data_IF_671145714357
#
_entry.id   IF_671145714357
#
_cell.length_a   1.000
_cell.length_b   1.000
_cell.length_c   1.000
_cell.angle_alpha   90.00
_cell.angle_beta   90.00
_cell.angle_gamma   90.00
#
_symmetry.space_group_name_H-M   'P 1'
#
loop_
_entity.id
_entity.type
_entity.pdbx_description
1 polymer ?
#
# COMPACT_ATOMS: atom_id res chain seq x y z
N UNK A 1 14.23 -7.23 -36.13
CA UNK A 1 14.64 -5.57 -36.99
C UNK A 1 15.56 -6.26 -35.43
N UNK A 2 17.17 -5.90 -36.43
CA UNK A 2 17.60 -5.21 -35.13
C UNK A 2 17.76 -3.72 -35.00
N UNK A 3 17.49 -3.16 -33.86
CA UNK A 3 17.18 -1.69 -33.31
C UNK A 3 18.84 -1.56 -33.27
N UNK A 4 19.57 -0.24 -33.87
CA UNK A 4 20.36 0.14 -34.37
C UNK A 4 21.14 0.69 -32.97
N UNK A 5 20.45 0.78 -31.72
CA UNK A 5 21.08 1.28 -30.47
C UNK A 5 20.84 0.71 -29.24
N UNK A 6 20.86 -0.58 -29.42
CA UNK A 6 21.22 -1.64 -28.34
C UNK A 6 22.27 -2.25 -28.26
N UNK A 7 23.11 -2.39 -27.39
CA UNK A 7 24.36 -3.40 -27.42
C UNK A 7 23.82 -4.71 -26.27
N UNK A 8 24.06 -6.02 -26.90
CA UNK A 8 24.05 -6.64 -26.09
C UNK A 8 24.93 -7.33 -25.24
N UNK A 9 24.85 -7.93 -24.06
CA UNK A 9 26.18 -8.78 -23.83
C UNK A 9 25.04 -10.45 -23.17
N UNK A 10 25.74 -11.22 -23.80
CA UNK A 10 24.79 -12.71 -23.37
C UNK A 10 26.19 -13.35 -22.99
N UNK A 11 26.32 -13.57 -21.43
CA UNK A 11 26.96 -14.86 -20.93
C UNK A 11 26.01 -15.92 -19.87
N UNK A 12 26.34 -16.59 -19.98
CA UNK A 12 26.42 -17.83 -19.13
C UNK A 12 27.30 -18.78 -18.13
N UNK A 13 26.33 -18.36 -16.97
CA UNK A 13 27.15 -18.74 -15.73
C UNK A 13 26.70 -20.45 -15.57
N UNK A 14 27.53 -21.12 -14.92
CA UNK A 14 27.48 -22.75 -14.35
C UNK A 14 27.48 -22.11 -12.70
N UNK A 15 26.27 -21.42 -12.55
CA UNK A 15 26.00 -21.57 -11.31
C UNK A 15 25.18 -22.35 -10.11
N UNK A 16 25.59 -23.38 -9.32
CA UNK A 16 25.48 -23.72 -8.30
C UNK A 16 25.32 -23.67 -7.15
N UNK A 17 23.87 -23.92 -6.39
CA UNK A 17 23.62 -23.43 -4.76
C UNK A 17 23.07 -22.21 -4.79
N UNK A 18 22.55 -22.08 -3.53
CA UNK A 18 21.83 -20.32 -3.46
C UNK A 18 22.64 -18.95 -3.78
N UNK A 19 23.12 -18.59 -4.81
CA UNK A 19 23.61 -17.82 -4.60
C UNK A 19 23.31 -16.21 -5.15
N UNK A 20 23.70 -15.25 -4.43
CA UNK A 20 23.29 -13.48 -5.43
C UNK A 20 24.31 -13.29 -6.48
N UNK A 21 23.54 -13.23 -7.21
CA UNK A 21 24.23 -12.01 -8.52
C UNK A 21 23.74 -10.52 -8.62
N UNK A 22 24.72 -10.10 -7.88
CA UNK A 22 25.07 -8.43 -7.91
C UNK A 22 25.39 -8.25 -9.56
N UNK A 23 24.76 -7.11 -10.03
CA UNK A 23 24.86 -6.53 -11.17
C UNK A 23 25.29 -5.18 -11.01
N UNK A 24 26.42 -4.69 -11.30
CA UNK A 24 26.55 -3.22 -11.16
C UNK A 24 26.35 -2.52 -12.58
N UNK A 25 25.67 -1.29 -12.36
CA UNK A 25 25.40 -0.61 -13.88
C UNK A 25 25.30 1.00 -13.41
N UNK A 26 24.73 1.94 -14.41
CA UNK A 26 24.64 1.77 -15.85
C UNK A 26 25.96 1.22 -17.06
N UNK A 27 25.54 0.27 -17.97
CA UNK A 27 27.22 0.06 -18.89
C UNK A 27 27.80 1.77 -19.14
N UNK A 28 26.99 2.97 -18.99
CA UNK A 28 27.29 4.03 -19.86
C UNK A 28 27.58 4.60 -18.71
N UNK A 29 27.46 4.61 -17.58
CA UNK A 29 26.79 6.11 -16.48
C UNK A 29 27.75 7.57 -16.95
N UNK A 30 28.28 7.65 -17.53
CA UNK A 30 28.50 9.10 -18.46
C UNK A 30 27.45 9.18 -19.84
N UNK A 31 26.61 8.75 -20.09
CA UNK A 31 25.83 9.29 -20.84
C UNK A 31 24.09 9.18 -20.03
N UNK A 32 23.68 10.30 -19.67
CA UNK A 32 22.52 10.22 -19.06
C UNK A 32 21.27 10.13 -19.61
N UNK A 33 21.00 9.71 -20.83
CA UNK A 33 19.46 8.90 -21.75
C UNK A 33 19.87 7.62 -21.62
N UNK A 34 21.05 7.00 -21.31
CA UNK A 34 21.23 5.67 -21.48
C UNK A 34 20.64 4.82 -20.11
N UNK A 35 19.78 3.77 -20.85
CA UNK A 35 19.31 2.81 -19.86
C UNK A 35 20.05 1.16 -19.91
N UNK A 36 20.48 0.67 -19.13
CA UNK A 36 20.66 -0.85 -19.24
C UNK A 36 20.07 -1.73 -18.57
N UNK A 37 19.59 -2.56 -19.47
CA UNK A 37 18.28 -3.53 -19.09
C UNK A 37 19.16 -5.00 -18.81
N UNK A 38 18.75 -5.08 -17.79
CA UNK A 38 19.01 -7.06 -17.12
C UNK A 38 18.44 -7.65 -17.48
N UNK A 39 18.37 -8.99 -18.03
CA UNK A 39 17.73 -9.95 -18.17
C UNK A 39 18.21 -11.12 -17.83
N UNK A 40 17.90 -11.72 -17.00
CA UNK A 40 18.16 -13.04 -16.45
C UNK A 40 17.18 -14.66 -17.07
N UNK A 41 17.84 -15.55 -17.48
CA UNK A 41 17.06 -16.30 -18.24
C UNK A 41 17.62 -17.56 -17.46
N UNK A 42 16.25 -18.69 -16.82
CA UNK A 42 17.01 -20.05 -16.38
C UNK A 42 16.11 -20.85 -17.30
N UNK A 43 16.96 -21.90 -17.58
CA UNK A 43 16.26 -23.26 -18.42
C UNK A 43 15.65 -22.42 -19.54
N UNK A 44 16.16 -21.46 -20.47
CA UNK A 44 15.43 -20.38 -21.56
C UNK A 44 14.94 -19.66 -20.94
N UNK A 45 13.91 -19.55 -20.03
CA UNK A 45 12.95 -18.71 -19.71
C UNK A 45 13.38 -17.85 -18.90
N UNK A 46 12.90 -16.67 -19.34
CA UNK A 46 13.15 -15.18 -18.52
C UNK A 46 12.42 -15.03 -17.10
N UNK A 47 13.38 -14.83 -16.17
CA UNK A 47 12.79 -14.96 -14.95
C UNK A 47 13.12 -13.99 -14.16
N UNK A 48 14.10 -12.30 -14.32
CA UNK A 48 13.99 -11.62 -13.85
C UNK A 48 14.32 -10.51 -15.34
N UNK A 49 14.06 -9.58 -14.90
CA UNK A 49 14.13 -8.17 -15.82
C UNK A 49 14.18 -7.11 -14.90
N UNK A 50 15.41 -6.42 -14.76
CA UNK A 50 15.69 -4.95 -14.44
C UNK A 50 16.08 -3.72 -15.26
N UNK A 51 15.82 -2.31 -14.75
CA UNK A 51 16.56 -1.34 -15.71
C UNK A 51 17.03 -0.99 -14.35
N UNK A 52 18.80 -0.61 -14.89
CA UNK A 52 19.45 -0.08 -14.23
C UNK A 52 19.96 1.28 -14.83
N UNK A 53 20.13 2.62 -14.01
CA UNK A 53 20.52 4.17 -14.16
C UNK A 53 20.78 4.64 -13.50
N UNK A 54 21.33 5.57 -13.56
CA UNK A 54 22.15 6.15 -12.15
C UNK A 54 21.48 6.71 -11.36
N UNK A 55 20.47 6.38 -11.00
CA UNK A 55 19.95 6.45 -9.33
C UNK A 55 19.50 4.98 -8.84
N UNK A 56 19.59 4.01 -10.11
CA UNK A 56 19.09 2.51 -9.60
C UNK A 56 20.17 2.06 -10.42
N UNK A 57 21.87 1.77 -9.59
CA UNK A 57 23.45 1.70 -10.44
C UNK A 57 23.30 0.02 -9.89
N UNK A 58 22.28 -0.83 -9.08
CA UNK A 58 22.70 -2.02 -8.91
C UNK A 58 21.47 -3.08 -8.83
N UNK A 59 21.49 -3.89 -9.33
CA UNK A 59 20.44 -5.59 -9.68
C UNK A 59 20.94 -6.26 -8.58
N UNK A 60 20.14 -7.44 -7.91
CA UNK A 60 20.87 -8.51 -7.17
C UNK A 60 19.41 -9.33 -7.78
N UNK A 61 20.16 -10.10 -8.11
CA UNK A 61 19.19 -11.39 -8.76
C UNK A 61 19.83 -12.75 -8.29
N UNK A 62 18.77 -13.61 -6.92
CA UNK A 62 19.46 -14.49 -6.43
C UNK A 62 18.81 -15.80 -7.30
N UNK A 63 19.79 -16.72 -7.38
CA UNK A 63 19.68 -18.01 -8.61
C UNK A 63 19.37 -19.47 -7.45
N UNK A 64 18.68 -19.81 -8.46
CA UNK A 64 17.75 -20.66 -7.41
C UNK A 64 16.60 -20.65 -7.01
N UNK A 65 15.39 -21.46 -7.05
CA UNK A 65 14.23 -20.55 -6.82
C UNK A 65 13.62 -20.42 -5.80
N UNK A 66 13.11 -19.12 -5.79
CA UNK A 66 13.27 -18.40 -4.53
C UNK A 66 14.01 -17.29 -4.59
N UNK A 67 13.67 -15.73 -4.60
CA UNK A 67 14.14 -15.31 -3.59
C UNK A 67 13.17 -15.47 -2.28
N UNK A 68 14.37 -15.92 -1.17
CA UNK A 68 13.59 -17.01 -0.59
C UNK A 68 12.06 -16.50 -0.33
N UNK A 69 10.87 -17.11 -0.10
CA UNK A 69 9.69 -16.66 0.24
C UNK A 69 9.20 -15.89 1.46
N UNK A 70 10.44 -16.24 2.16
CA UNK A 70 10.96 -14.76 3.11
C UNK A 70 11.47 -14.18 2.91
N UNK A 71 12.43 -13.99 2.72
CA UNK A 71 12.81 -12.69 2.07
C UNK A 71 11.73 -11.07 1.48
N UNK A 72 11.01 -12.18 0.28
CA UNK A 72 9.79 -11.83 0.12
C UNK A 72 9.03 -10.70 0.78
N UNK A 73 8.32 -11.81 1.55
CA UNK A 73 7.33 -11.92 2.70
C UNK A 73 8.05 -11.22 3.29
N UNK A 74 8.88 -10.59 4.20
CA UNK A 74 9.54 -10.04 4.93
C UNK A 74 9.60 -8.31 4.66
N UNK A 75 10.26 -8.66 3.34
CA UNK A 75 9.86 -6.95 2.66
C UNK A 75 8.53 -6.20 2.42
N UNK A 76 8.13 -7.00 2.25
CA UNK A 76 6.41 -6.71 1.96
C UNK A 76 5.41 -6.62 2.85
N UNK A 77 5.45 -7.52 3.66
CA UNK A 77 5.43 -7.47 5.25
C UNK A 77 5.65 -5.73 5.66
N UNK A 78 7.12 -5.88 5.91
CA UNK A 78 7.20 -4.30 6.57
C UNK A 78 7.37 -3.11 5.47
N UNK A 79 7.29 -3.15 4.23
CA UNK A 79 6.60 -2.39 3.07
C UNK A 79 4.86 -2.10 3.32
N UNK A 80 4.06 -2.81 3.94
CA UNK A 80 2.98 -2.67 4.23
C UNK A 80 2.75 -2.05 5.60
N UNK A 81 3.14 -2.46 6.45
CA UNK A 81 3.38 -1.76 8.05
C UNK A 81 3.88 -0.35 7.97
N UNK A 82 4.80 0.15 6.76
CA UNK A 82 5.65 1.20 6.39
C UNK A 82 4.74 2.11 5.56
N UNK A 83 3.52 1.47 4.86
CA UNK A 83 2.35 2.36 3.88
C UNK A 83 1.64 2.97 5.01
N UNK A 84 1.10 2.28 6.19
CA UNK A 84 0.52 2.88 7.07
C UNK A 84 0.77 3.96 7.64
N UNK A 85 2.21 3.50 8.08
CA UNK A 85 2.71 4.76 8.98
C UNK A 85 3.49 6.11 8.26
N UNK A 86 3.45 5.82 7.12
CA UNK A 86 3.97 7.34 6.10
C UNK A 86 2.78 8.11 5.77
N UNK A 87 1.83 7.40 5.44
CA UNK A 87 0.25 7.75 4.67
C UNK A 87 -0.30 8.68 5.85
N UNK A 88 -0.44 10.26 6.14
CA UNK A 88 -1.64 10.65 7.31
C UNK A 88 -3.05 10.17 7.16
N UNK A 89 -2.89 10.18 6.14
CA UNK A 89 -4.61 9.81 5.37
C UNK A 89 -4.90 8.39 5.95
N UNK A 90 -4.31 7.52 6.40
CA UNK A 90 -4.21 5.96 6.64
C UNK A 90 -5.23 6.36 8.04
N UNK A 91 -3.67 6.94 8.76
CA UNK A 91 -3.76 7.13 10.08
C UNK A 91 -4.91 7.85 11.01
N UNK A 92 -5.30 8.91 9.76
CA UNK A 92 -6.63 9.67 10.21
C UNK A 92 -8.07 8.67 9.93
N UNK A 93 -7.97 7.90 8.49
CA UNK A 93 -8.72 6.90 8.53
C UNK A 93 -9.34 6.02 9.01
N UNK A 94 -8.27 5.67 10.02
CA UNK A 94 -8.40 4.49 10.98
C UNK A 94 -8.60 5.15 12.57
N UNK A 95 -8.14 6.15 13.10
CA UNK A 95 -8.51 7.03 13.59
C UNK A 95 -10.01 7.79 13.38
N UNK A 96 -10.31 7.90 12.68
CA UNK A 96 -12.03 8.37 12.58
C UNK A 96 -13.18 6.96 12.42
N UNK A 97 -12.57 6.11 12.61
CA UNK A 97 -13.22 4.60 12.50
C UNK A 97 -13.09 3.95 13.59
N UNK A 98 -12.07 4.45 14.76
CA UNK A 98 -12.23 4.14 16.04
C UNK A 98 -12.81 4.60 16.71
N UNK A 99 -13.41 5.91 15.87
CA UNK A 99 -14.08 7.23 16.91
C UNK A 99 -15.79 7.37 16.77
N UNK A 100 -15.75 6.28 15.79
CA UNK A 100 -17.04 5.40 15.92
C UNK A 100 -17.71 4.56 16.79
N UNK A 101 -16.35 4.18 17.21
CA UNK A 101 -16.55 3.00 18.70
C UNK A 101 -17.17 1.78 18.04
N UNK A 102 -17.46 0.73 19.43
CA UNK A 102 -17.70 -0.46 19.00
C UNK A 102 -16.71 -1.74 19.92
N UNK A 103 -17.89 -2.44 20.37
CA UNK A 103 -16.16 -3.98 20.47
C UNK A 103 -15.20 -3.65 19.51
N UNK A 104 -13.92 -4.26 20.19
CA UNK A 104 -12.87 -4.25 19.27
C UNK A 104 -12.97 -5.59 18.33
N UNK A 105 -14.09 -6.45 18.40
CA UNK A 105 -14.18 -7.55 17.30
C UNK A 105 -15.24 -7.01 16.01
N UNK A 106 -15.64 -5.80 16.85
CA UNK A 106 -16.63 -5.04 15.50
C UNK A 106 -15.67 -4.30 14.54
N UNK A 107 -14.99 -3.80 15.46
CA UNK A 107 -13.59 -3.07 14.81
C UNK A 107 -12.34 -3.74 13.70
N UNK A 108 -12.36 -4.67 14.44
CA UNK A 108 -11.26 -5.67 13.40
C UNK A 108 -12.39 -6.29 12.13
N UNK A 109 -13.71 -6.67 12.34
CA UNK A 109 -14.69 -6.82 11.55
C UNK A 109 -14.63 -5.87 9.74
N UNK A 110 -14.60 -4.52 10.43
CA UNK A 110 -14.48 -3.59 9.60
C UNK A 110 -13.10 -2.93 8.75
N UNK A 111 -11.81 -3.27 9.20
CA UNK A 111 -10.86 -3.57 9.18
C UNK A 111 -10.66 -4.51 8.48
N UNK A 112 -10.50 -5.59 8.61
CA UNK A 112 -10.42 -6.79 7.82
C UNK A 112 -11.33 -6.71 6.43
N UNK A 113 -12.98 -6.08 6.56
CA UNK A 113 -13.55 -5.69 5.58
C UNK A 113 -12.87 -4.69 4.40
N UNK A 114 -12.37 -4.23 4.75
CA UNK A 114 -11.36 -3.01 4.53
C UNK A 114 -10.03 -3.43 3.55
N UNK A 115 -9.72 -4.24 4.37
CA UNK A 115 -8.23 -4.49 3.92
C UNK A 115 -8.67 -6.10 2.82
N UNK A 116 -9.78 -6.78 3.11
CA UNK A 116 -9.87 -7.76 1.62
C UNK A 116 -10.53 -6.77 0.50
N UNK A 117 -11.37 -5.35 0.35
CA UNK A 117 -11.48 -5.19 -0.32
C UNK A 117 -10.38 -4.36 -1.45
N UNK A 118 -9.48 -3.72 -0.61
CA UNK A 118 -8.28 -3.14 -1.10
C UNK A 118 -7.99 -4.27 -2.05
N UNK A 119 -7.60 -5.45 -0.96
CA UNK A 119 -6.68 -6.27 -1.77
C UNK A 119 -7.14 -6.47 -3.16
N UNK A 120 -8.79 -6.97 -3.22
CA UNK A 120 -9.36 -6.88 -4.91
C UNK A 120 -8.95 -5.58 -5.55
N UNK A 121 -8.94 -4.81 -5.49
CA UNK A 121 -8.47 -3.66 -6.26
C UNK A 121 -7.21 -3.65 -6.81
N UNK A 122 -6.31 -3.64 -5.48
CA UNK A 122 -4.98 -3.85 -5.95
C UNK A 122 -4.37 -4.84 -6.55
N UNK A 123 -4.81 -6.44 -6.39
CA UNK A 123 -5.11 -7.43 -7.34
C UNK A 123 -5.32 -6.66 -8.97
N UNK A 124 -6.62 -6.30 -9.06
CA UNK A 124 -6.80 -5.85 -10.51
C UNK A 124 -6.19 -5.19 -10.94
N UNK A 125 -5.47 -3.88 -10.67
CA UNK A 125 -4.62 -3.08 -10.77
C UNK A 125 -3.26 -3.03 -10.88
N UNK A 126 -2.86 -4.16 -10.57
CA UNK A 126 -1.50 -4.68 -10.17
C UNK A 126 -1.37 -5.48 -11.88
N UNK A 127 -2.70 -6.52 -12.19
CA UNK A 127 -2.50 -7.28 -12.94
C UNK A 127 -3.17 -6.09 -14.30
N UNK A 128 -3.42 -4.94 -14.31
CA UNK A 128 -3.71 -4.12 -15.21
C UNK A 128 -5.22 -4.42 -16.17
N UNK A 129 -6.16 -5.24 -15.31
CA UNK A 129 -7.45 -5.57 -15.40
C UNK A 129 -7.95 -4.35 -15.40
N UNK A 130 -8.06 -3.45 -14.00
CA UNK A 130 -8.73 -2.18 -14.34
C UNK A 130 -7.61 -1.21 -13.23
N UNK A 131 -7.21 0.25 -14.33
CA UNK A 131 -6.30 0.92 -13.98
C UNK A 131 -7.05 2.47 -13.77
N UNK A 132 -7.93 3.03 -12.97
CA UNK A 132 -8.16 4.07 -13.09
C UNK A 132 -7.37 5.27 -12.95
N UNK A 133 -7.14 6.62 -13.30
CA UNK A 133 -6.47 7.74 -13.34
C UNK A 133 -6.22 7.85 -11.76
N UNK A 134 -4.94 8.27 -11.43
CA UNK A 134 -5.13 8.61 -9.57
C UNK A 134 -6.01 10.09 -10.07
N UNK A 135 -5.61 10.95 -10.61
CA UNK A 135 -6.93 12.00 -10.72
C UNK A 135 -8.05 12.40 -9.76
N UNK A 136 -8.35 10.65 -10.04
CA UNK A 136 -9.75 10.30 -9.57
C UNK A 136 -9.80 9.63 -8.46
N UNK A 137 -8.87 8.65 -8.53
CA UNK A 137 -8.65 7.88 -7.16
C UNK A 137 -8.27 8.95 -5.55
N UNK A 138 -7.05 9.71 -6.19
CA UNK A 138 -6.59 10.39 -4.86
C UNK A 138 -7.26 11.55 -4.22
N UNK A 139 -8.58 12.11 -4.86
CA UNK A 139 -9.59 12.85 -4.56
C UNK A 139 -10.48 12.32 -3.73
N UNK A 140 -10.87 10.90 -4.29
CA UNK A 140 -11.89 9.83 -3.86
C UNK A 140 -11.40 9.67 -2.16
N UNK A 141 -10.28 8.75 -2.12
CA UNK A 141 -9.19 8.51 -1.36
C UNK A 141 -9.93 9.73 0.30
N UNK A 142 -9.28 10.93 -0.01
CA UNK A 142 -9.15 12.11 0.80
C UNK A 142 -10.80 12.94 1.09
N UNK A 143 -12.18 12.28 0.10
CA UNK A 143 -13.32 12.17 0.72
C UNK A 143 -13.86 11.38 1.25
N UNK A 144 -13.03 10.20 1.20
CA UNK A 144 -13.51 8.73 2.05
C UNK A 144 -13.03 9.63 3.54
N UNK A 145 -11.94 10.21 3.87
CA UNK A 145 -11.73 11.00 5.33
C UNK A 145 -12.56 11.78 5.58
N UNK A 146 -13.20 12.51 5.01
CA UNK A 146 -14.29 13.76 4.85
C UNK A 146 -15.77 12.60 5.83
N UNK A 147 -16.08 11.69 4.93
CA UNK A 147 -16.79 11.03 4.92
C UNK A 147 -17.27 10.01 6.52
N UNK A 148 -15.73 9.93 7.13
CA UNK A 148 -15.74 9.14 7.95
C UNK A 148 -15.87 9.55 9.39
N UNK A 149 -15.17 11.28 9.06
CA UNK A 149 -15.21 12.19 9.96
C UNK A 149 -17.09 12.41 10.35
N UNK A 150 -17.27 13.22 9.29
CA UNK A 150 -18.67 13.48 9.26
C UNK A 150 -19.54 12.23 9.92
N UNK A 151 -19.74 11.07 9.08
CA UNK A 151 -20.22 9.79 9.33
C UNK A 151 -20.01 9.79 11.26
N UNK A 152 -18.95 9.59 11.81
CA UNK A 152 -18.50 9.60 13.56
C UNK A 152 -19.16 11.00 13.65
N UNK A 153 -19.54 12.23 13.65
CA UNK A 153 -20.49 13.07 14.35
C UNK A 153 -21.70 13.39 13.99
N UNK A 154 -21.95 12.07 12.96
CA UNK A 154 -23.67 11.86 13.05
C UNK A 154 -24.04 10.48 13.55
N UNK A 155 -23.30 9.60 13.89
CA UNK A 155 -23.33 8.35 14.39
C UNK A 155 -23.55 8.37 15.87
N UNK A 156 -22.82 9.86 16.69
CA UNK A 156 -23.28 10.28 17.98
C UNK A 156 -25.22 10.39 18.08
N UNK A 157 -25.93 10.35 17.10
CA UNK A 157 -26.95 10.36 17.04
C UNK A 157 -27.98 9.01 16.49
N UNK A 158 -27.21 8.13 15.77
CA UNK A 158 -27.58 7.28 14.90
C UNK A 158 -27.25 5.63 15.36
N UNK A 159 -28.12 4.92 15.56
CA UNK A 159 -28.03 3.43 15.67
C UNK A 159 -27.81 2.65 14.30
N UNK A 160 -27.06 2.92 13.02
CA UNK A 160 -26.75 2.10 12.10
C UNK A 160 -25.39 1.25 12.05
N UNK A 161 -25.45 -0.15 11.76
CA UNK A 161 -24.43 -0.85 12.16
C UNK A 161 -23.74 -0.69 10.56
N UNK A 162 -24.18 0.37 9.34
CA UNK A 162 -23.27 -0.02 8.40
C UNK A 162 -22.17 -0.36 7.96
N UNK A 163 -21.02 0.18 9.23
CA UNK A 163 -19.77 0.55 8.76
C UNK A 163 -18.96 -0.21 7.98
N UNK A 164 -18.91 -1.65 8.62
CA UNK A 164 -18.40 -2.21 7.40
C UNK A 164 -18.35 -2.24 5.84
N UNK A 165 -19.45 -1.89 5.88
CA UNK A 165 -20.04 -1.91 4.49
C UNK A 165 -19.54 -0.87 3.86
N UNK A 166 -19.36 0.53 4.21
CA UNK A 166 -18.73 1.83 3.67
C UNK A 166 -17.20 1.45 3.72
N UNK A 167 -16.98 0.55 5.04
CA UNK A 167 -15.18 0.33 4.95
C UNK A 167 -14.97 -0.41 3.77
N UNK A 168 -15.62 -1.65 3.70
CA UNK A 168 -15.85 -2.07 2.02
C UNK A 168 -15.27 -1.23 0.83
N UNK A 169 -16.62 -0.64 0.68
CA UNK A 169 -16.77 0.40 -0.42
C UNK A 169 -15.05 1.31 -0.80
N UNK A 170 -15.04 1.83 0.65
CA UNK A 170 -13.32 2.50 0.78
C UNK A 170 -12.10 1.65 0.50
N UNK A 171 -12.47 0.47 1.01
CA UNK A 171 -11.13 -0.27 0.29
C UNK A 171 -10.56 -0.23 -1.10
N UNK A 172 -11.91 -0.63 -1.79
CA UNK A 172 -12.14 -1.19 -3.16
C UNK A 172 -12.12 0.57 -3.93
N UNK A 173 -11.83 1.44 -3.05
CA UNK A 173 -11.17 3.18 -4.08
C UNK A 173 -9.53 2.90 -3.64
N UNK A 174 -9.37 2.69 -2.59
CA UNK A 174 -8.04 2.91 -2.28
C UNK A 174 -6.80 1.85 -2.55
N UNK A 175 -7.05 0.72 -2.74
CA UNK A 175 -6.17 -0.29 -3.35
C UNK A 175 -6.27 0.14 -4.54
N UNK A 176 -6.41 1.25 -5.36
CA UNK A 176 -6.32 1.64 -6.54
C UNK A 176 -4.96 2.70 -6.59
N UNK A 177 -5.10 3.34 -5.03
CA UNK A 177 -3.77 4.53 -5.51
C UNK A 177 -2.88 3.91 -4.72
N UNK A 178 -2.35 2.57 -4.68
CA UNK A 178 -0.97 1.54 -4.64
C UNK A 178 -0.49 1.29 -5.82
N UNK A 179 -1.64 0.87 -6.55
CA UNK A 179 -1.31 0.17 -7.37
C UNK A 179 -0.29 0.26 -8.57
N UNK A 180 0.13 1.85 -8.69
CA UNK A 180 1.12 2.23 -9.11
C UNK A 180 2.75 2.15 -8.68
N UNK A 181 2.90 1.93 -7.17
CA UNK A 181 4.20 1.93 -6.56
C UNK A 181 4.41 0.47 -6.78
N UNK A 182 3.39 -0.50 -6.33
CA UNK A 182 3.64 -2.23 -6.78
C UNK A 182 4.23 -2.74 -7.63
N UNK A 183 3.68 -1.86 -9.06
CA UNK A 183 4.64 -2.02 -10.26
C UNK A 183 5.78 -1.80 -10.76
N UNK A 184 6.33 -1.18 -10.02
CA UNK A 184 7.55 -0.09 -9.96
C UNK A 184 8.75 -1.31 -9.07
N UNK A 185 8.27 -2.03 -8.68
CA UNK A 185 9.67 -2.75 -8.05
C UNK A 185 9.22 -4.62 -9.27
N UNK A 186 8.91 -4.13 -10.23
CA UNK A 186 9.43 -5.42 -11.00
C UNK A 186 9.16 -6.34 -10.93
N UNK A 187 8.12 -6.91 -10.06
CA UNK A 187 8.46 -8.55 -9.75
C UNK A 187 7.99 -9.73 -10.52
N UNK A 188 8.91 -10.65 -10.65
CA UNK A 188 8.58 -11.88 -11.37
C UNK A 188 6.96 -12.33 -11.01
N UNK A 189 6.03 -12.86 -11.83
CA UNK A 189 5.09 -13.16 -11.76
C UNK A 189 4.91 -14.24 -10.71
N UNK A 190 5.69 -15.24 -10.69
CA UNK A 190 5.17 -16.41 -9.82
C UNK A 190 5.69 -15.46 -8.12
N UNK A 191 6.37 -14.44 -7.61
CA UNK A 191 6.51 -13.86 -6.70
C UNK A 191 5.38 -12.98 -6.18
N UNK A 192 4.54 -12.42 -7.03
CA UNK A 192 3.58 -11.32 -7.35
C UNK A 192 2.36 -11.59 -6.02
N UNK A 193 2.06 -13.12 -6.03
CA UNK A 193 1.05 -13.25 -4.88
C UNK A 193 1.59 -13.56 -3.72
N UNK A 194 2.72 -13.95 -3.59
CA UNK A 194 3.27 -13.19 -2.15
C UNK A 194 3.48 -12.53 -1.81
N UNK A 195 3.89 -11.36 -2.35
CA UNK A 195 4.18 -9.67 -2.19
C UNK A 195 2.65 -9.44 -2.00
N UNK A 196 1.61 -9.48 -2.61
CA UNK A 196 0.23 -8.85 -2.56
C UNK A 196 -0.03 -9.55 -1.19
N UNK A 197 -0.20 -10.72 -0.77
CA UNK A 197 -0.45 -10.86 0.27
C UNK A 197 0.40 -10.95 1.51
N UNK A 198 1.36 -10.42 1.72
CA UNK A 198 2.50 -10.21 2.67
C UNK A 198 2.07 -8.44 2.60
N UNK A 199 2.14 -7.78 1.62
CA UNK A 199 1.54 -6.64 1.53
C UNK A 199 0.40 -6.25 2.49
N UNK A 200 -0.66 -7.05 2.15
CA UNK A 200 -1.65 -6.53 2.59
C UNK A 200 -2.14 -7.18 3.98
N UNK A 201 -1.14 -8.19 4.65
CA UNK A 201 -0.96 -8.81 5.61
C UNK A 201 0.03 -7.74 6.56
N UNK A 202 1.27 -6.51 6.07
CA UNK A 202 1.60 -5.72 6.65
C UNK A 202 0.44 -4.50 6.67
N UNK A 203 -0.21 -4.32 6.16
CA UNK A 203 -1.32 -3.38 5.94
C UNK A 203 -1.89 -3.43 7.77
N UNK A 204 -2.68 -4.75 7.14
CA UNK A 204 -3.56 -5.23 8.32
C UNK A 204 -2.65 -5.32 10.19
N UNK A 205 -1.14 -5.56 10.02
CA UNK A 205 -0.45 -5.76 10.98
C UNK A 205 -0.06 -3.75 11.66
N UNK A 206 -0.09 -2.70 10.58
CA UNK A 206 0.14 -1.37 10.95
C UNK A 206 -1.44 -1.07 11.45
N UNK A 207 -2.57 -1.48 10.71
CA UNK A 207 -3.43 -0.91 11.44
C UNK A 207 -4.47 -1.32 13.00
N UNK A 208 -3.97 -2.69 13.00
CA UNK A 208 -3.83 -3.32 14.24
C UNK A 208 -2.83 -2.22 15.14
N UNK A 209 -1.45 -1.95 14.83
CA UNK A 209 -0.74 -1.21 16.08
C UNK A 209 -1.63 -0.13 16.30
N UNK A 210 -2.04 0.67 15.46
CA UNK A 210 -2.94 2.03 15.48
C UNK A 210 -3.83 1.81 16.29
N UNK A 211 -4.87 0.38 16.28
CA UNK A 211 -6.24 0.17 17.66
C UNK A 211 -5.39 -0.26 18.55
N UNK A 212 -4.61 -0.81 18.72
CA UNK A 212 -4.31 -1.19 19.25
C UNK A 212 -3.76 -0.10 20.42
N UNK A 213 -2.81 0.89 20.27
CA UNK A 213 -2.52 2.13 20.63
C UNK A 213 -3.48 3.35 21.01
N UNK A 214 -4.46 3.61 19.91
CA UNK A 214 -5.76 4.55 20.53
C UNK A 214 -7.05 4.14 20.60
N UNK A 215 -7.42 3.05 20.76
CA UNK A 215 -8.04 2.45 21.19
C UNK A 215 -8.95 2.65 23.12
N UNK A 216 -7.77 1.79 23.54
CA UNK A 216 -7.61 1.74 25.29
C UNK A 216 -7.91 3.11 25.57
N UNK A 217 -6.91 4.38 25.06
CA UNK A 217 -7.24 5.91 25.22
C UNK A 217 -8.21 6.38 25.36
N UNK A 218 -9.01 6.06 24.23
CA UNK A 218 -10.50 6.56 23.81
C UNK A 218 -10.89 6.01 25.00
N UNK A 219 -11.32 4.66 25.15
CA UNK A 219 -12.36 3.79 26.36
C UNK A 219 -11.87 4.07 27.30
N UNK A 220 -11.12 4.52 28.07
CA UNK A 220 -10.45 4.98 29.04
C UNK A 220 -11.32 6.41 29.45
N UNK A 221 -10.62 7.32 28.46
CA UNK A 221 -11.39 8.56 28.41
C UNK A 221 -13.17 8.76 28.60
N UNK A 222 -13.66 8.03 27.68
CA UNK A 222 -15.18 7.46 27.67
C UNK A 222 -15.74 7.16 29.39
N UNK A 223 -14.91 5.90 29.55
CA UNK A 223 -15.44 5.54 31.38
C UNK A 223 -15.31 6.30 31.95
N UNK A 224 -14.30 7.52 32.23
CA UNK A 224 -13.92 8.41 33.15
C UNK A 224 -15.10 9.70 33.19
N UNK A 225 -15.05 10.45 32.07
CA UNK A 225 -16.03 11.24 31.86
C UNK A 225 -16.95 11.19 30.26
N UNK A 226 -17.82 10.66 30.42
CA UNK A 226 -18.84 10.61 28.99
C UNK A 226 -18.77 12.23 28.14
N UNK A 227 -19.07 13.44 29.28
CA UNK A 227 -18.34 14.81 28.28
C UNK A 227 -17.31 15.06 27.60
N UNK A 228 -16.48 14.40 28.25
CA UNK A 228 -14.64 14.60 27.99
C UNK A 228 -14.78 13.73 26.47
N UNK A 229 -15.45 12.17 26.47
CA UNK A 229 -15.46 11.62 25.52
C UNK A 229 -15.78 12.19 24.20
N UNK A 230 -17.01 12.99 24.71
CA UNK A 230 -18.05 13.45 23.38
C UNK A 230 -17.02 14.83 22.85
N UNK A 231 -16.57 15.66 24.03
CA UNK A 231 -16.23 16.49 23.19
C UNK A 231 -14.72 16.37 22.23
N UNK A 232 -13.97 15.43 22.88
CA UNK A 232 -12.66 14.44 22.21
C UNK A 232 -13.07 13.82 20.99
N UNK A 233 -13.88 13.25 20.91
CA UNK A 233 -14.76 12.69 19.45
C UNK A 233 -14.83 13.37 18.44
N UNK A 234 -15.78 14.96 19.04
CA UNK A 234 -16.50 15.67 18.33
C UNK A 234 -15.00 16.51 17.90
N UNK A 235 -13.89 16.82 18.40
CA UNK A 235 -12.57 17.64 18.33
C UNK A 235 -11.82 17.14 17.57
N UNK A 236 -11.82 15.93 17.44
CA UNK A 236 -10.84 15.28 16.76
C UNK A 236 -11.06 14.76 15.24
N UNK A 237 -13.06 14.45 15.25
CA UNK A 237 -13.18 14.36 14.10
C UNK A 237 -13.61 15.65 12.84
N UNK A 238 -13.40 16.76 12.90
CA UNK A 238 -13.81 18.22 13.14
C UNK A 238 -11.89 18.55 12.25
N UNK A 239 -10.81 17.61 12.86
CA UNK A 239 -9.84 17.54 12.70
C UNK A 239 -9.94 16.78 11.27
N UNK A 240 -10.35 15.53 11.28
CA UNK A 240 -10.18 14.41 10.50
C UNK A 240 -11.10 15.29 9.09
N UNK A 241 -11.97 15.69 9.41
CA UNK A 241 -12.95 16.51 8.48
C UNK A 241 -12.25 17.71 7.15
N UNK A 242 -11.40 18.20 8.38
CA UNK A 242 -10.62 19.49 8.12
C UNK A 242 -9.08 19.64 7.05
N UNK A 243 -8.52 18.11 7.81
CA UNK A 243 -7.68 17.67 7.01
C UNK A 243 -8.03 16.94 5.82
N UNK A 244 -8.83 16.13 5.67
CA UNK A 244 -9.42 15.37 4.13
C UNK A 244 -9.49 16.52 3.11
N UNK A 245 -10.65 17.22 3.98
CA UNK A 245 -10.91 18.27 2.97
C UNK A 245 -9.99 19.29 2.33
N UNK A 246 -8.52 19.80 3.14
CA UNK A 246 -7.29 19.95 2.52
C UNK A 246 -7.14 19.29 1.67
N UNK A 247 -6.47 17.73 1.93
CA UNK A 247 -6.48 16.97 1.01
C UNK A 247 -7.40 16.93 -0.11
N UNK A 248 -8.22 16.22 -0.08
CA UNK A 248 -8.99 16.50 -1.10
C UNK A 248 -9.07 17.85 -2.34
N UNK A 249 -8.94 19.05 -1.67
CA UNK A 249 -8.75 20.04 -2.45
C UNK A 249 -7.37 20.17 -3.22
N UNK A 250 -6.15 19.57 -2.41
CA UNK A 250 -4.90 19.67 -3.08
C UNK A 250 -5.05 18.43 -4.01
N UNK A 251 -4.99 17.32 -3.83
CA UNK A 251 -5.95 16.73 -5.10
C UNK A 251 -6.39 16.71 -5.82
N UNK A 252 -7.42 17.63 -5.98
CA UNK A 252 -8.38 18.31 -7.16
C UNK A 252 -7.20 19.19 -8.09
N UNK A 253 -6.98 20.08 -7.26
CA UNK A 253 -5.92 20.73 -8.05
C UNK A 253 -4.31 20.21 -8.77
N UNK A 254 -4.05 19.46 -7.69
CA UNK A 254 -2.95 19.01 -8.52
C UNK A 254 -3.17 18.03 -9.97
N UNK A 255 -4.46 17.69 -9.98
CA UNK A 255 -4.59 16.80 -10.58
C UNK A 255 -4.96 16.83 -12.35
#
# INVERSE_FOLDING_TARGET
MRDKRSIAFEWTSAIRDPAELELAGPLFPYDPPHETYVNVYVGGKLVHEDLLDREHARATYAVGTRQSVWKVVSTFVLAGIHHIFIGPDHILFVVGLLLLGGSLFRLLKIVTSFTLAHTVTLVLATLRVVNPPPRLIEPLIALSIVYIGLETLLALKRERDARARIAFGFGLVHGFGFASVLRDFGLPSGALGWALGSFNLGVEVGQACIVLAVAPVLMTLRRRDPAIGRRVVAATSAVIIAAGAYWFVQRLLAA
#
